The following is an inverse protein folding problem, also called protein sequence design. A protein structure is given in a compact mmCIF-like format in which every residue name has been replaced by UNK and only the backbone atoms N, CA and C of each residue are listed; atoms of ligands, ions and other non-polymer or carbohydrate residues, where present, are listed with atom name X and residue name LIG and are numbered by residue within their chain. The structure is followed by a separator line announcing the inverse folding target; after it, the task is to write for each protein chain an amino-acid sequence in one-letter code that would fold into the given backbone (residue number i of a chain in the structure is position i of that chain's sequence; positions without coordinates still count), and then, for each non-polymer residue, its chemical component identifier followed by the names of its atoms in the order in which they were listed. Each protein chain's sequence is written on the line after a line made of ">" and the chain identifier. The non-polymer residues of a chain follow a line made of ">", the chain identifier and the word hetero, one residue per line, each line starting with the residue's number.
data_IF_582576406850
#
_entry.id   IF_582576406850
#
_cell.length_a   1.000
_cell.length_b   1.000
_cell.length_c   1.000
_cell.angle_alpha   90.00
_cell.angle_beta   90.00
_cell.angle_gamma   90.00
#
_symmetry.space_group_name_H-M   'P 1'
#
loop_
_entity.id
_entity.type
_entity.pdbx_description
1 polymer ?
#
# COMPACT_ATOMS: atom_id res chain seq x y z
N UNK A 1 6.29 -16.00 5.30
CA UNK A 1 6.21 -15.01 5.92
C UNK A 1 5.73 -13.70 5.43
N UNK A 2 6.72 -13.69 5.20
CA UNK A 2 6.50 -12.09 4.76
C UNK A 2 5.58 -11.99 3.41
N UNK A 3 5.74 -12.83 2.41
CA UNK A 3 4.63 -12.81 1.51
C UNK A 3 3.41 -13.26 1.78
N UNK A 4 2.83 -13.62 3.01
CA UNK A 4 1.85 -13.73 3.28
C UNK A 4 1.46 -12.57 3.63
N UNK A 5 1.90 -12.14 4.62
CA UNK A 5 1.42 -11.08 5.35
C UNK A 5 1.40 -9.46 4.34
N UNK A 6 2.06 -9.42 3.59
CA UNK A 6 2.22 -8.33 2.53
C UNK A 6 1.22 -8.42 1.29
N UNK A 7 1.26 -9.81 0.90
CA UNK A 7 0.44 -9.78 -0.69
C UNK A 7 -0.59 -10.94 -0.78
N UNK A 8 -0.41 -12.19 -0.37
CA UNK A 8 -1.27 -12.88 -0.10
C UNK A 8 -2.30 -13.44 0.49
N UNK A 9 -2.28 -12.58 1.74
CA UNK A 9 -3.26 -12.88 3.04
C UNK A 9 -4.63 -11.85 1.89
N UNK A 10 -5.96 -11.94 2.26
CA UNK A 10 -7.11 -11.93 2.26
C UNK A 10 -6.96 -10.45 2.92
N UNK A 11 -7.18 -10.28 3.79
CA UNK A 11 -6.56 -8.70 4.22
C UNK A 11 -5.95 -7.58 3.10
N UNK A 12 -4.51 -8.16 3.40
CA UNK A 12 -3.76 -7.44 2.63
C UNK A 12 -4.10 -7.04 1.23
N UNK A 13 -4.66 -8.26 0.97
CA UNK A 13 -5.36 -8.17 -0.80
C UNK A 13 -6.28 -6.68 -1.00
N UNK A 14 -6.66 -6.84 0.17
CA UNK A 14 -8.10 -5.64 -0.06
C UNK A 14 -7.59 -4.53 0.49
N UNK A 15 -6.69 -4.19 1.29
CA UNK A 15 -6.10 -3.24 1.67
C UNK A 15 -5.54 -2.47 0.27
N UNK A 16 -4.61 -3.68 -0.29
CA UNK A 16 -4.07 -2.91 -1.30
C UNK A 16 -5.71 -2.46 -2.76
N UNK A 17 -6.42 -3.20 -2.88
CA UNK A 17 -7.41 -2.74 -3.48
C UNK A 17 -7.57 -1.50 -3.58
N UNK A 18 -7.97 -1.10 -1.81
CA UNK A 18 -8.45 0.30 -1.90
C UNK A 18 -7.41 1.13 -1.59
N UNK A 19 -6.23 0.81 -1.26
CA UNK A 19 -5.53 2.15 -1.43
C UNK A 19 -4.72 2.70 -2.79
N UNK A 20 -5.17 1.50 -3.87
CA UNK A 20 -4.84 2.06 -5.21
C UNK A 20 -5.67 2.24 -5.90
N UNK A 21 -6.98 1.56 -5.20
CA UNK A 21 -8.23 2.41 -6.20
C UNK A 21 -8.26 3.85 -6.12
N UNK A 22 -7.75 4.17 -4.64
CA UNK A 22 -7.68 6.07 -4.39
C UNK A 22 -7.01 6.40 -4.89
N UNK A 23 -6.21 6.23 -5.72
CA UNK A 23 -4.70 6.66 -6.37
C UNK A 23 -5.00 6.18 -7.44
N UNK A 24 -6.37 6.17 -8.07
CA UNK A 24 -6.32 5.48 -9.59
C UNK A 24 -5.53 4.75 -10.35
N UNK A 25 -5.18 3.48 -9.22
CA UNK A 25 -4.01 2.74 -10.22
C UNK A 25 -4.34 1.05 -9.46
N UNK A 26 -5.78 0.99 -9.56
CA UNK A 26 -5.94 -0.70 -9.35
C UNK A 26 -5.76 -1.48 -10.01
N UNK A 27 -5.34 -1.43 -11.43
CA UNK A 27 -4.83 -2.36 -12.04
C UNK A 27 -3.33 -2.77 -11.61
N UNK A 28 -2.65 -2.16 -11.33
CA UNK A 28 -1.26 -2.68 -10.44
C UNK A 28 -1.24 -3.35 -9.20
N UNK A 29 -2.80 -4.02 -8.67
CA UNK A 29 -2.87 -4.56 -7.25
C UNK A 29 -2.22 -6.12 -7.27
N UNK A 30 -1.36 -6.47 -5.99
CA UNK A 30 -1.11 -8.14 -6.32
C UNK A 30 -1.79 -9.15 -6.77
N UNK A 31 -1.51 -9.29 -7.87
CA UNK A 31 -2.45 -10.47 -8.15
C UNK A 31 -1.81 -12.13 -7.41
N UNK A 32 -2.98 -13.31 -7.71
CA UNK A 32 -2.72 -14.25 -6.84
C UNK A 32 -1.99 -15.24 -7.41
N UNK A 33 -1.09 -15.04 -8.58
CA UNK A 33 -0.18 -15.91 -9.08
C UNK A 33 1.26 -15.06 -8.84
N UNK A 34 1.38 -13.74 -8.23
CA UNK A 34 2.57 -13.56 -7.71
C UNK A 34 3.59 -14.31 -7.45
N UNK A 35 4.92 -14.59 -7.09
CA UNK A 35 5.87 -15.09 -7.10
C UNK A 35 6.29 -14.35 -5.14
N UNK A 36 6.67 -13.30 -5.18
CA UNK A 36 6.96 -12.64 -4.30
C UNK A 36 6.36 -11.00 -4.14
N UNK A 37 6.28 -10.61 -3.37
CA UNK A 37 6.12 -8.72 -2.69
C UNK A 37 7.08 -8.18 -3.83
N UNK A 38 8.59 -8.20 -4.19
CA UNK A 38 9.41 -8.09 -4.33
C UNK A 38 9.18 -8.34 -6.40
N UNK A 39 8.75 -9.30 -6.73
CA UNK A 39 8.00 -9.31 -8.11
C UNK A 39 6.80 -8.27 -8.31
N UNK A 40 5.94 -8.62 -7.52
CA UNK A 40 5.17 -7.74 -7.96
C UNK A 40 5.59 -6.45 -7.65
N UNK A 41 6.12 -5.91 -6.77
CA UNK A 41 6.30 -3.82 -6.72
C UNK A 41 7.43 -3.87 -8.27
N UNK A 42 7.92 -4.65 -8.59
CA UNK A 42 8.88 -4.59 -9.93
C UNK A 42 7.90 -4.42 -10.88
N UNK A 43 7.26 -5.43 -11.34
CA UNK A 43 6.08 -5.25 -11.87
C UNK A 43 5.04 -3.64 -11.89
N UNK A 44 4.72 -3.70 -10.77
CA UNK A 44 3.95 -2.09 -10.09
C UNK A 44 4.52 -0.76 -10.91
N UNK A 45 5.95 -0.86 -10.28
CA UNK A 45 6.63 0.32 -10.61
C UNK A 45 7.25 0.17 -12.25
N UNK A 46 7.62 -1.17 -13.33
CA UNK A 46 7.74 -0.96 -14.36
C UNK A 46 6.48 -0.83 -15.31
N UNK A 47 5.22 -0.79 -14.85
CA UNK A 47 4.26 -0.87 -15.48
C UNK A 47 3.19 0.97 -15.06
N UNK A 48 4.31 1.55 -14.23
CA UNK A 48 3.47 2.70 -13.74
C UNK A 48 4.27 4.05 -14.89
N UNK A 49 3.60 4.62 -14.44
CA UNK A 49 4.45 5.52 -15.92
C UNK A 49 5.21 6.94 -14.76
N UNK A 50 6.24 7.22 -16.07
CA UNK A 50 7.47 7.70 -15.17
C UNK A 50 7.12 8.96 -13.72
N UNK A 51 5.68 9.87 -14.52
CA UNK A 51 5.89 10.56 -13.74
C UNK A 51 4.89 10.76 -12.46
N UNK A 52 4.42 9.12 -12.17
CA UNK A 52 3.67 8.51 -11.31
C UNK A 52 4.54 7.48 -10.00
N UNK A 53 5.22 6.52 -10.61
CA UNK A 53 6.47 5.55 -11.05
C UNK A 53 6.57 5.93 -9.14
N UNK A 54 7.39 7.33 -8.99
CA UNK A 54 8.12 7.50 -7.32
C UNK A 54 6.82 7.81 -6.27
N UNK A 55 5.93 8.41 -6.81
CA UNK A 55 4.69 8.18 -5.78
C UNK A 55 4.06 6.78 -5.29
N UNK A 56 4.07 6.43 -6.43
CA UNK A 56 3.65 4.55 -6.38
C UNK A 56 4.58 4.32 -5.25
N UNK A 57 5.56 4.20 -5.45
CA UNK A 57 6.86 3.61 -4.70
C UNK A 57 6.72 4.00 -3.01
N UNK A 58 6.70 4.95 -3.02
CA UNK A 58 6.20 5.69 -1.59
C UNK A 58 5.03 5.15 -0.93
N UNK A 59 3.85 4.44 -2.02
CA UNK A 59 2.69 4.32 -0.96
C UNK A 59 3.03 2.79 -1.18
N UNK A 60 3.75 2.05 -1.84
CA UNK A 60 3.91 0.68 -1.93
C UNK A 60 4.75 0.50 0.16
N UNK A 61 5.75 1.60 0.02
CA UNK A 61 6.19 1.55 0.94
C UNK A 61 5.66 1.54 2.43
N UNK A 62 4.71 2.73 2.22
CA UNK A 62 3.82 3.54 3.48
C UNK A 62 3.36 2.21 3.85
N UNK A 63 2.09 1.52 2.88
CA UNK A 63 1.13 0.54 2.84
C UNK A 63 1.78 -0.79 3.34
N UNK A 64 2.89 -1.02 3.43
CA UNK A 64 3.80 -2.03 3.87
C UNK A 64 4.46 -2.32 5.28
N UNK A 65 4.81 -0.74 5.36
CA UNK A 65 5.02 -0.73 6.70
C UNK A 65 3.75 -0.65 7.58
N UNK A 66 1.91 -0.23 7.32
CA UNK A 66 1.64 -0.15 8.01
C UNK A 66 0.93 -1.55 8.42
N UNK A 67 0.55 -1.98 6.93
CA UNK A 67 0.47 -3.87 7.29
C UNK A 67 1.32 -4.90 8.12
N UNK A 68 2.81 -4.14 8.31
CA UNK A 68 3.33 -4.87 8.63
C UNK A 68 3.10 -4.62 10.44
N UNK A 69 3.13 -3.25 10.70
CA UNK A 69 2.87 -2.45 12.09
C UNK A 69 1.49 -3.09 12.60
N UNK A 70 0.33 -3.37 12.08
CA UNK A 70 -1.07 -3.66 11.85
C UNK A 70 -0.96 -5.14 12.39
N UNK A 71 0.13 -6.02 11.75
CA UNK A 71 0.38 -7.56 12.19
C UNK A 71 0.34 -7.48 13.54
N UNK A 72 1.58 -6.81 14.06
CA UNK A 72 2.15 -6.93 15.24
C UNK A 72 0.98 -6.68 16.29
N UNK A 73 0.35 -5.57 15.96
CA UNK A 73 -0.42 -5.17 16.99
C UNK A 73 -1.98 -6.17 17.45
N UNK A 74 -1.89 -6.82 16.30
CA UNK A 74 -2.83 -8.13 16.56
C UNK A 74 -2.17 -9.28 17.30
N UNK A 75 -1.05 -9.33 16.68
CA UNK A 75 -0.43 -10.71 17.49
C UNK A 75 -0.06 -10.54 18.95
N UNK A 76 0.32 -8.98 19.46
CA UNK A 76 0.70 -8.41 20.45
C UNK A 76 -0.23 -7.93 21.50
N UNK A 77 -1.34 -6.96 21.01
CA UNK A 77 -2.31 -6.26 21.57
C UNK A 77 -3.64 -7.10 21.63
N UNK A 78 -3.44 -8.14 21.19
CA UNK A 78 -5.56 -8.73 20.97
C UNK A 78 -6.05 -7.50 20.08
N UNK A 79 -5.65 -6.70 19.44
CA UNK A 79 -6.80 -6.09 18.63
C UNK A 79 -7.50 -6.60 17.36
N UNK A 80 -8.79 -6.06 17.57
CA UNK A 80 -9.65 -6.66 16.53
C UNK A 80 -9.26 -6.09 15.24
N UNK A 81 -9.18 -7.04 13.50
CA UNK A 81 -9.06 -6.01 12.19
C UNK A 81 -10.03 -5.26 12.23
N UNK A 82 -9.74 -3.76 11.89
CA UNK A 82 -10.61 -3.34 10.95
C UNK A 82 -10.07 -3.22 9.59
N UNK A 83 -10.33 -3.32 8.90
CA UNK A 83 -9.10 -2.64 7.24
C UNK A 83 -9.80 -1.55 6.91
N UNK A 84 -10.67 -1.27 7.43
CA UNK A 84 -11.48 0.35 7.65
C UNK A 84 -10.58 1.56 8.13
N UNK A 85 -10.11 1.27 9.43
CA UNK A 85 -9.35 2.46 9.79
C UNK A 85 -7.59 2.15 9.37
N UNK A 86 -7.73 1.02 9.26
CA UNK A 86 -6.05 1.03 8.55
C UNK A 86 -5.92 1.87 7.16
N UNK A 87 -6.71 1.66 6.21
CA UNK A 87 -6.94 2.47 4.86
C UNK A 87 -7.53 3.97 5.15
N UNK A 88 -7.87 4.48 6.36
CA UNK A 88 -7.78 5.78 7.26
C UNK A 88 -6.27 6.06 7.22
N UNK A 89 -6.01 5.42 8.33
CA UNK A 89 -4.60 5.63 8.71
C UNK A 89 -3.46 5.78 7.69
N UNK A 90 -3.42 5.19 6.74
CA UNK A 90 -2.37 4.62 5.47
C UNK A 90 -3.11 6.21 4.75
N UNK A 91 -4.02 6.86 4.50
CA UNK A 91 -4.61 7.57 3.37
C UNK A 91 -3.77 9.41 4.14
N UNK A 92 -4.14 9.29 5.23
CA UNK A 92 -3.91 10.29 6.42
C UNK A 92 -2.28 10.74 6.90
N UNK A 93 -1.99 9.49 6.98
CA UNK A 93 -0.45 9.79 6.88
C UNK A 93 0.08 10.01 5.51
N UNK A 94 -0.16 9.44 4.20
CA UNK A 94 0.01 9.56 3.28
C UNK A 94 0.01 11.36 2.28
N UNK A 95 -1.22 11.83 2.97
CA UNK A 95 -1.87 13.10 2.81
C UNK A 95 -0.79 14.19 3.92
N UNK A 96 -0.41 13.54 4.95
CA UNK A 96 0.84 14.05 5.72
C UNK A 96 2.17 14.45 4.93
N UNK A 97 2.78 13.21 4.64
CA UNK A 97 3.55 13.25 4.00
C UNK A 97 3.92 14.11 2.79
N UNK A 98 2.69 14.01 1.99
CA UNK A 98 2.34 15.60 1.12
C UNK A 98 2.44 16.75 1.41
N UNK A 99 2.06 17.00 2.68
CA UNK A 99 1.96 18.43 2.76
C UNK A 99 3.26 18.71 3.54
N UNK A 100 4.16 17.37 4.40
CA UNK A 100 5.18 17.74 4.38
C UNK A 100 6.65 17.90 3.63
N UNK A 101 6.51 17.59 1.96
CA UNK A 101 7.01 17.88 1.44
C UNK A 101 6.91 17.45 0.02
N UNK A 102 6.54 15.99 0.50
CA UNK A 102 6.89 14.84 -0.77
C UNK A 102 5.98 15.14 -1.90
N UNK A 103 6.78 15.45 -2.74
CA UNK A 103 5.93 16.36 -3.96
C UNK A 103 5.86 15.27 -5.13
N UNK A 104 6.20 14.13 -5.13
CA UNK A 104 6.23 13.20 -6.15
C UNK A 104 4.73 12.64 -5.80
N UNK A 105 4.40 12.56 -4.15
CA UNK A 105 3.13 11.11 -3.57
C UNK A 105 2.08 12.63 -3.79
N UNK A 106 2.79 14.39 -3.38
CA UNK A 106 1.54 14.69 -3.50
C UNK A 106 0.52 14.87 -4.82
N UNK A 107 1.54 14.70 -6.37
CA UNK A 107 0.92 14.38 -7.34
C UNK A 107 -0.18 13.45 -8.01
N UNK A 108 0.57 12.27 -6.89
CA UNK A 108 -0.49 11.11 -7.46
C UNK A 108 -2.25 11.18 -6.61
N UNK A 109 -1.93 11.76 -5.05
CA UNK A 109 -3.20 11.86 -4.78
C UNK A 109 -4.02 13.09 -5.16
N UNK A 110 -3.86 13.97 -5.73
CA UNK A 110 -4.17 14.69 -7.01
C UNK A 110 -4.78 14.63 -8.06
N UNK A 111 -4.67 13.17 -8.62
CA UNK A 111 -5.23 13.17 -9.37
C UNK A 111 -7.15 12.51 -9.49
#
# INVERSE_FOLDING_TARGET
>A
MIEHLLIRCVFSRDIWHHVLQWIGLAELQPRGDEASFNTWWRRASQRARKDTRKGLNSIIILTSWFLWKYRNRVVFDAHTPRPQILISEIRDEAKCWALAGAKRLGRILSQ
#
